data_IF_275580337887
#
_entry.id   IF_275580337887
#
_cell.length_a   1.000
_cell.length_b   1.000
_cell.length_c   1.000
_cell.angle_alpha   90.00
_cell.angle_beta   90.00
_cell.angle_gamma   90.00
#
_symmetry.space_group_name_H-M   'P 1'
#
loop_
_entity.id
_entity.type
_entity.pdbx_description
1 polymer ?
#
# COMPACT_ATOMS: atom_id res chain seq x y z
N UNK A 1 36.20 16.37 -6.31
CA UNK A 1 37.39 16.21 -6.45
C UNK A 1 38.12 16.22 -4.97
N UNK A 2 37.80 15.15 -4.46
CA UNK A 2 38.75 14.99 -2.49
C UNK A 2 39.44 13.96 -2.51
N UNK A 3 40.62 14.58 -2.26
CA UNK A 3 42.28 13.70 -2.07
C UNK A 3 42.21 12.41 -0.85
N UNK A 4 42.59 11.72 -1.25
CA UNK A 4 42.59 10.88 0.05
C UNK A 4 44.39 10.67 0.18
N UNK A 5 44.51 10.83 1.75
CA UNK A 5 46.11 10.41 2.93
C UNK A 5 45.81 9.20 2.98
N UNK A 6 47.10 8.51 2.59
CA UNK A 6 47.62 7.17 2.58
C UNK A 6 47.59 6.78 4.70
N UNK A 7 47.16 5.82 4.97
CA UNK A 7 47.17 5.01 6.32
C UNK A 7 48.40 4.47 6.66
N UNK A 8 49.10 5.34 7.19
CA UNK A 8 50.58 4.13 7.77
C UNK A 8 50.21 3.03 8.39
N UNK A 9 50.30 1.60 7.93
CA UNK A 9 50.76 0.38 8.32
C UNK A 9 51.79 0.50 9.85
N UNK A 10 51.62 0.04 11.01
CA UNK A 10 52.66 -0.36 11.61
C UNK A 10 52.75 -2.36 11.61
N UNK A 11 54.10 -2.80 11.31
CA UNK A 11 53.88 -4.27 11.70
C UNK A 11 53.68 -4.92 13.07
N UNK A 12 52.97 -5.13 13.36
CA UNK A 12 52.59 -6.30 14.61
C UNK A 12 52.56 -7.75 14.46
N UNK A 13 53.40 -8.57 15.37
CA UNK A 13 53.15 -10.18 14.46
C UNK A 13 51.88 -10.93 14.96
N UNK A 14 51.49 -11.71 14.37
CA UNK A 14 51.32 -12.82 14.48
C UNK A 14 49.19 -13.22 15.08
N UNK A 15 49.18 -13.20 13.16
CA UNK A 15 47.81 -13.95 13.22
C UNK A 15 47.55 -14.38 11.61
N UNK A 16 47.52 -15.15 10.59
CA UNK A 16 46.87 -15.37 9.45
C UNK A 16 45.47 -14.56 9.58
N UNK A 17 45.04 -13.12 8.80
CA UNK A 17 43.88 -13.19 8.75
C UNK A 17 43.35 -14.47 7.84
N UNK A 18 41.92 -15.03 8.49
CA UNK A 18 40.93 -15.91 7.66
C UNK A 18 40.71 -15.03 7.09
N UNK A 19 40.99 -15.08 5.14
CA UNK A 19 39.80 -14.13 3.92
C UNK A 19 38.92 -15.24 4.10
N UNK A 20 38.09 -14.70 4.69
CA UNK A 20 36.53 -14.67 4.72
C UNK A 20 35.74 -13.42 4.36
N UNK A 21 36.34 -12.82 3.01
CA UNK A 21 35.36 -11.73 2.60
C UNK A 21 34.30 -12.68 2.17
N UNK A 22 33.26 -12.52 3.13
CA UNK A 22 32.07 -12.49 2.73
C UNK A 22 31.20 -11.62 1.99
N UNK A 23 31.09 -11.97 0.86
CA UNK A 23 30.55 -11.11 0.19
C UNK A 23 29.37 -10.19 0.12
N UNK A 24 29.49 -9.18 0.88
CA UNK A 24 28.09 -8.52 1.20
C UNK A 24 27.97 -7.80 0.02
N UNK A 25 27.40 -8.42 -0.91
CA UNK A 25 27.10 -7.24 -2.25
C UNK A 25 25.55 -6.26 -1.73
N UNK A 26 26.13 -5.03 -0.78
CA UNK A 26 24.96 -4.32 -1.34
C UNK A 26 24.61 -3.39 -2.43
N UNK A 27 23.14 -3.88 -3.30
CA UNK A 27 22.66 -3.61 -4.33
C UNK A 27 22.01 -2.64 -3.41
N UNK A 28 22.55 -1.19 -3.91
CA UNK A 28 22.09 0.24 -4.08
C UNK A 28 21.30 0.61 -4.61
N UNK A 29 20.15 0.23 -5.35
CA UNK A 29 19.03 0.42 -6.55
C UNK A 29 17.81 0.59 -6.00
N UNK A 30 16.97 1.06 -5.07
CA UNK A 30 15.63 1.40 -5.67
C UNK A 30 15.23 2.86 -5.49
N UNK A 31 14.58 3.29 -6.65
CA UNK A 31 14.10 4.43 -6.29
C UNK A 31 12.98 4.90 -5.52
N UNK A 32 13.18 5.50 -4.31
CA UNK A 32 12.73 6.21 -3.26
C UNK A 32 12.93 5.26 -2.04
N UNK A 33 13.90 5.64 -1.61
CA UNK A 33 14.60 6.13 -0.06
C UNK A 33 13.86 3.89 0.79
N UNK A 34 14.11 3.34 0.13
CA UNK A 34 13.60 1.79 0.79
C UNK A 34 15.39 1.06 0.56
N UNK A 35 15.47 0.57 1.77
CA UNK A 35 16.99 -0.21 1.63
C UNK A 35 16.45 -1.49 1.81
N UNK A 36 16.92 -2.51 0.96
CA UNK A 36 16.59 -4.25 0.80
C UNK A 36 18.34 -4.63 1.42
N UNK A 37 17.84 -5.13 2.28
CA UNK A 37 19.19 -6.26 2.68
C UNK A 37 19.20 -7.78 2.75
N UNK A 38 19.94 -8.42 2.00
CA UNK A 38 20.26 -10.00 1.75
C UNK A 38 21.14 -9.97 2.56
N UNK A 39 20.49 -10.94 3.29
CA UNK A 39 21.81 -11.74 4.26
C UNK A 39 21.44 -13.20 3.94
N UNK A 40 22.67 -14.01 3.77
CA UNK A 40 23.36 -15.15 3.35
C UNK A 40 24.13 -16.20 4.65
N UNK A 41 23.24 -17.43 5.08
CA UNK A 41 23.75 -17.95 6.02
C UNK A 41 24.09 -19.15 5.23
N UNK A 42 25.55 -19.31 4.90
CA UNK A 42 25.72 -20.47 4.19
C UNK A 42 25.91 -21.76 4.95
N UNK A 43 25.68 -21.85 6.20
CA UNK A 43 25.61 -23.07 7.34
C UNK A 43 24.51 -23.55 7.43
N UNK A 44 23.21 -22.81 7.34
CA UNK A 44 22.06 -23.14 7.32
C UNK A 44 21.20 -23.27 5.85
N UNK A 45 21.59 -22.78 5.07
CA UNK A 45 20.62 -22.97 3.39
C UNK A 45 19.60 -22.00 3.26
N UNK A 46 19.83 -20.96 4.79
CA UNK A 46 19.02 -19.72 4.77
C UNK A 46 19.08 -18.62 4.20
N UNK A 47 18.60 -18.26 3.23
CA UNK A 47 18.61 -16.42 2.57
C UNK A 47 17.02 -16.00 3.57
N UNK A 48 18.02 -14.44 4.13
CA UNK A 48 16.51 -13.73 4.63
C UNK A 48 16.83 -12.09 3.94
N UNK A 49 15.52 -12.06 4.14
CA UNK A 49 15.66 -11.04 2.99
C UNK A 49 14.70 -9.60 3.76
N UNK A 50 15.12 -8.34 4.34
CA UNK A 50 14.83 -7.37 5.01
C UNK A 50 14.59 -6.14 4.64
N UNK A 51 13.50 -5.49 4.48
CA UNK A 51 12.71 -4.57 3.98
C UNK A 51 12.43 -3.45 5.07
N UNK A 52 13.15 -2.16 4.87
CA UNK A 52 13.38 -0.99 5.91
C UNK A 52 13.19 0.02 4.91
N UNK A 53 12.53 1.45 5.54
CA UNK A 53 13.29 2.82 5.21
C UNK A 53 13.43 3.45 6.38
N UNK A 54 14.41 4.40 6.38
CA UNK A 54 14.72 5.48 7.05
C UNK A 54 14.00 7.05 6.43
N UNK A 55 13.27 7.42 7.26
CA UNK A 55 12.01 8.57 6.63
C UNK A 55 12.15 9.84 7.81
N UNK A 56 13.63 10.39 7.00
CA UNK A 56 13.92 11.81 7.34
C UNK A 56 12.77 12.76 7.35
N UNK A 57 11.89 13.42 8.65
CA UNK A 57 10.79 14.62 8.21
C UNK A 57 11.35 15.60 8.96
N UNK A 58 10.49 16.87 8.27
CA UNK A 58 10.50 18.17 9.62
C UNK A 58 9.20 18.03 10.25
N UNK A 59 9.16 18.89 11.21
CA UNK A 59 7.70 18.52 12.28
C UNK A 59 7.19 17.50 12.72
N UNK A 60 6.61 17.55 13.55
CA UNK A 60 6.24 15.93 14.49
C UNK A 60 5.67 15.01 13.15
N UNK A 61 5.38 13.57 13.74
CA UNK A 61 5.09 12.14 12.83
C UNK A 61 3.88 12.83 12.11
N UNK A 62 2.60 13.44 12.71
CA UNK A 62 1.41 13.45 11.98
C UNK A 62 1.31 14.40 10.92
N UNK A 63 2.75 15.82 10.89
CA UNK A 63 2.70 16.35 9.97
C UNK A 63 3.87 15.96 8.88
N UNK A 64 4.11 15.35 9.13
CA UNK A 64 5.00 14.26 8.60
C UNK A 64 4.33 12.81 7.86
N UNK A 65 3.29 12.48 8.12
CA UNK A 65 2.27 11.72 7.58
C UNK A 65 3.40 9.92 7.84
N UNK A 66 3.89 9.63 8.79
CA UNK A 66 4.50 8.84 9.16
C UNK A 66 4.41 7.36 8.98
N UNK A 67 2.30 7.34 9.69
CA UNK A 67 2.32 6.16 9.77
C UNK A 67 1.63 5.55 8.29
N UNK A 68 1.16 6.89 7.40
CA UNK A 68 0.82 6.73 5.99
C UNK A 68 1.98 6.05 5.25
N UNK A 69 3.46 6.92 5.39
CA UNK A 69 4.65 6.27 4.57
C UNK A 69 4.78 4.72 5.03
N UNK A 70 4.74 4.81 6.52
CA UNK A 70 4.74 3.52 6.41
C UNK A 70 4.20 2.26 6.67
N UNK A 71 2.60 2.62 6.05
CA UNK A 71 2.00 1.52 5.44
C UNK A 71 2.15 1.51 4.22
N UNK A 72 2.54 2.39 2.73
CA UNK A 72 3.18 2.97 1.57
C UNK A 72 4.61 1.94 1.30
N UNK A 73 4.73 1.67 2.68
CA UNK A 73 6.47 0.51 2.32
C UNK A 73 5.90 -0.87 2.41
N UNK A 74 4.85 -1.19 2.98
CA UNK A 74 4.67 -2.43 3.03
C UNK A 74 3.25 -2.67 2.08
N UNK A 75 3.18 -1.66 1.02
CA UNK A 75 1.78 -1.57 0.45
C UNK A 75 2.44 -1.34 -0.85
N UNK A 76 3.56 -2.16 -1.74
CA UNK A 76 4.01 -2.20 -3.47
C UNK A 76 2.77 -2.05 -4.22
N UNK A 77 3.23 -0.89 -5.82
CA UNK A 77 2.15 -1.06 -6.47
C UNK A 77 2.88 -2.00 -7.08
N UNK A 78 1.49 -2.54 -7.23
CA UNK A 78 0.63 -3.76 -8.52
C UNK A 78 0.91 -2.99 -9.96
N UNK A 79 1.47 -3.61 -10.69
CA UNK A 79 2.01 -3.23 -12.04
C UNK A 79 1.55 -4.72 -12.87
N UNK A 80 0.28 -4.52 -13.36
CA UNK A 80 -0.64 -5.82 -14.52
C UNK A 80 -0.25 -5.38 -15.97
N UNK A 81 0.48 -6.12 -17.05
CA UNK A 81 0.74 -5.96 -18.22
C UNK A 81 -0.54 -6.13 -18.18
N UNK A 82 -1.32 -5.55 -19.30
CA UNK A 82 -2.50 -5.48 -20.04
C UNK A 82 -2.53 -6.27 -21.43
N UNK A 83 -2.87 -7.49 -21.79
CA UNK A 83 -2.74 -7.88 -22.93
C UNK A 83 -4.20 -7.62 -23.66
N UNK A 84 -4.34 -7.17 -24.95
CA UNK A 84 -5.53 -6.90 -25.35
C UNK A 84 -5.54 -5.30 -26.31
N UNK A 85 -4.87 -4.82 -25.71
CA UNK A 85 -4.80 -3.27 -26.27
C UNK A 85 -4.42 -3.59 -27.78
N UNK A 86 -5.27 -3.27 -28.67
CA UNK A 86 -4.75 -2.50 -30.26
C UNK A 86 -4.02 -1.12 -29.85
N UNK A 87 -2.96 -1.70 -29.58
CA UNK A 87 -1.13 -0.32 -29.72
C UNK A 87 -0.58 -1.08 -30.34
N UNK A 88 0.31 -0.31 -31.20
CA UNK A 88 1.26 -0.61 -32.52
C UNK A 88 2.16 -1.54 -32.00
N UNK A 89 2.62 -1.14 -30.58
CA UNK A 89 3.86 -1.73 -29.88
C UNK A 89 3.15 -3.46 -29.28
N UNK A 90 2.20 -4.03 -29.57
CA UNK A 90 2.16 -5.36 -29.32
C UNK A 90 2.73 -6.68 -29.68
N UNK A 91 3.05 -6.20 -31.44
CA UNK A 91 3.86 -7.23 -31.81
C UNK A 91 5.08 -7.93 -31.38
N UNK A 92 5.77 -6.89 -31.21
CA UNK A 92 7.56 -7.59 -31.04
C UNK A 92 7.71 -8.05 -29.28
N UNK A 93 6.45 -7.30 -28.28
CA UNK A 93 7.13 -8.19 -26.89
C UNK A 93 6.14 -8.89 -26.81
N UNK A 94 5.28 -9.66 -27.45
CA UNK A 94 4.29 -10.80 -27.62
C UNK A 94 5.12 -11.76 -27.75
N UNK A 95 5.95 -11.69 -29.12
CA UNK A 95 6.86 -12.57 -29.36
C UNK A 95 8.05 -13.25 -28.61
N UNK A 96 8.47 -12.31 -27.45
CA UNK A 96 9.45 -12.27 -26.13
C UNK A 96 8.95 -13.23 -25.46
N UNK A 97 7.72 -12.92 -24.70
CA UNK A 97 6.93 -13.51 -23.56
C UNK A 97 6.17 -15.16 -23.98
N UNK A 98 6.60 -16.03 -25.28
CA UNK A 98 5.64 -16.95 -25.83
C UNK A 98 4.54 -17.51 -25.41
N UNK A 99 3.59 -16.26 -25.02
CA UNK A 99 2.13 -16.24 -24.43
C UNK A 99 1.00 -16.64 -25.78
N UNK A 100 1.26 -17.83 -26.58
CA UNK A 100 0.84 -18.52 -27.93
C UNK A 100 -0.68 -18.65 -27.21
N UNK A 101 -1.14 -19.01 -26.01
CA UNK A 101 -2.50 -19.52 -26.56
C UNK A 101 -3.45 -18.26 -25.17
N UNK A 102 -3.41 -17.47 -24.54
CA UNK A 102 -3.90 -16.36 -24.19
C UNK A 102 -4.19 -15.24 -25.07
N UNK A 103 -3.86 -14.98 -26.33
CA UNK A 103 -3.74 -14.12 -26.73
C UNK A 103 -4.78 -14.36 -27.81
N UNK A 104 -5.68 -14.93 -28.44
CA UNK A 104 -7.00 -15.33 -29.20
C UNK A 104 -8.11 -14.51 -28.45
N UNK A 105 -8.10 -14.62 -27.15
CA UNK A 105 -8.88 -14.31 -25.68
C UNK A 105 -9.04 -12.82 -25.95
N UNK A 106 -8.12 -12.40 -26.46
CA UNK A 106 -8.34 -11.06 -25.95
C UNK A 106 -7.93 -9.60 -27.15
N UNK A 107 -8.03 -10.50 -28.32
CA UNK A 107 -8.29 -9.59 -29.41
C UNK A 107 -9.76 -8.90 -29.60
N UNK A 108 -10.77 -9.06 -28.51
CA UNK A 108 -12.03 -8.40 -28.85
C UNK A 108 -12.81 -8.59 -27.93
N UNK A 109 -12.08 -7.98 -26.22
CA UNK A 109 -12.64 -7.66 -25.30
C UNK A 109 -13.35 -6.24 -24.73
N UNK A 110 -14.09 -5.69 -25.25
CA UNK A 110 -15.00 -4.63 -25.70
C UNK A 110 -14.97 -3.73 -24.16
N UNK A 111 -15.14 -4.80 -23.12
CA UNK A 111 -14.81 -4.32 -21.60
C UNK A 111 -13.19 -3.72 -21.23
N UNK A 112 -12.19 -4.18 -22.22
CA UNK A 112 -11.03 -3.59 -21.45
C UNK A 112 -10.71 -2.02 -22.76
N UNK A 113 -11.37 -2.28 -23.87
CA UNK A 113 -11.32 -0.89 -24.71
C UNK A 113 -12.27 0.09 -24.27
N UNK A 114 -12.72 0.42 -22.91
CA UNK A 114 -13.94 1.11 -22.26
C UNK A 114 -13.68 1.57 -21.26
N UNK A 115 -12.32 1.32 -20.62
CA UNK A 115 -11.76 1.73 -19.15
C UNK A 115 -10.81 2.84 -19.35
N UNK A 116 -11.27 3.81 -18.69
CA UNK A 116 -10.66 5.07 -18.41
C UNK A 116 -9.06 4.78 -18.36
N UNK A 117 -8.00 5.49 -19.03
CA UNK A 117 -6.49 5.43 -18.40
C UNK A 117 -6.51 5.55 -17.14
N UNK A 118 -7.53 6.17 -16.34
CA UNK A 118 -7.23 6.49 -14.78
C UNK A 118 -8.12 6.72 -14.58
N UNK A 119 -8.26 6.03 -12.80
CA UNK A 119 -9.74 6.00 -11.98
C UNK A 119 -9.58 5.70 -11.07
N UNK A 120 -9.92 6.82 -10.18
CA UNK A 120 -9.74 6.50 -8.48
C UNK A 120 -11.03 5.60 -8.03
N UNK A 121 -10.90 4.60 -6.89
CA UNK A 121 -11.76 4.05 -6.56
C UNK A 121 -12.65 4.60 -5.49
N UNK A 122 -11.83 4.50 -4.23
CA UNK A 122 -11.95 5.54 -3.31
C UNK A 122 -10.68 6.54 -3.22
N UNK A 123 -11.55 7.85 -2.70
CA UNK A 123 -10.74 8.87 -2.27
C UNK A 123 -11.12 9.42 -0.43
N UNK A 124 -10.38 9.28 0.24
CA UNK A 124 -10.37 10.07 1.63
C UNK A 124 -9.63 11.23 1.82
N UNK A 125 -10.67 11.96 2.19
CA UNK A 125 -10.26 13.66 2.27
C UNK A 125 -9.29 14.03 3.16
N UNK A 126 -9.24 13.02 4.74
CA UNK A 126 -8.33 13.13 5.86
C UNK A 126 -7.30 12.21 5.46
N UNK A 127 -6.09 13.18 6.41
CA UNK A 127 -4.30 12.06 5.95
C UNK A 127 -5.03 11.62 7.21
N UNK A 128 -5.16 11.50 8.63
CA UNK A 128 -5.86 11.06 9.59
C UNK A 128 -6.31 9.32 9.40
N UNK A 129 -7.60 9.57 8.55
CA UNK A 129 -8.29 8.47 8.41
C UNK A 129 -7.82 7.50 7.24
N UNK A 130 -7.14 6.45 7.89
CA UNK A 130 -6.53 5.05 7.08
C UNK A 130 -7.54 4.12 6.32
N UNK A 131 -8.00 3.82 5.04
CA UNK A 131 -8.49 2.32 5.21
C UNK A 131 -7.37 1.35 5.47
N UNK A 132 -8.17 0.55 5.74
CA UNK A 132 -7.59 -0.59 6.85
C UNK A 132 -7.65 -2.27 5.92
N UNK A 133 -9.05 -1.72 5.56
CA UNK A 133 -9.77 -2.96 4.12
C UNK A 133 -10.80 -2.69 3.59
N UNK A 134 -10.34 -2.94 2.23
CA UNK A 134 -11.52 -3.02 1.11
C UNK A 134 -11.98 -4.29 0.18
N UNK A 135 -12.89 -4.69 0.81
CA UNK A 135 -12.97 -6.22 0.15
C UNK A 135 -14.20 -6.67 0.04
N UNK A 136 -15.21 -7.81 -0.78
CA UNK A 136 -16.18 -8.44 -0.54
C UNK A 136 -16.64 -8.00 0.85
N UNK A 137 -17.96 -8.38 1.11
CA UNK A 137 -18.79 -8.93 2.15
C UNK A 137 -18.56 -10.39 1.84
N UNK A 138 -18.64 -11.14 3.22
CA UNK A 138 -18.68 -12.55 3.48
C UNK A 138 -19.83 -13.19 3.35
N UNK A 139 -21.11 -12.76 3.21
CA UNK A 139 -22.21 -13.16 2.01
C UNK A 139 -22.35 -12.71 0.62
N UNK A 140 -21.05 -12.19 0.02
CA UNK A 140 -20.87 -11.57 -1.17
C UNK A 140 -22.16 -10.44 -1.70
N UNK A 141 -22.87 -9.70 -1.06
CA UNK A 141 -23.78 -8.94 -1.29
C UNK A 141 -23.75 -7.42 -0.79
N UNK A 142 -22.72 -7.01 -1.28
CA UNK A 142 -21.68 -5.84 -1.56
C UNK A 142 -20.35 -5.99 -1.26
N UNK A 143 -18.92 -4.95 -1.07
CA UNK A 143 -18.20 -4.29 -0.52
C UNK A 143 -18.50 -3.99 0.89
N UNK A 144 -17.19 -4.57 1.80
CA UNK A 144 -16.58 -3.89 3.35
C UNK A 144 -15.76 -2.61 2.64
N UNK A 145 -15.79 -1.70 3.32
CA UNK A 145 -14.48 -0.96 3.73
C UNK A 145 -14.46 -0.79 4.88
N UNK A 146 -13.20 -0.81 5.97
CA UNK A 146 -12.65 -0.31 7.07
C UNK A 146 -12.17 0.89 6.99
N UNK A 147 -12.65 1.99 8.00
CA UNK A 147 -11.91 2.87 8.20
C UNK A 147 -11.18 2.91 9.55
N UNK A 148 -9.86 3.33 9.96
CA UNK A 148 -9.51 3.46 11.41
C UNK A 148 -8.84 5.12 11.43
N UNK A 149 -8.68 5.70 12.87
CA UNK A 149 -7.82 6.94 13.14
C UNK A 149 -6.60 6.22 13.50
N UNK A 150 -5.44 6.94 12.36
CA UNK A 150 -4.25 6.44 12.66
C UNK A 150 -3.39 7.93 13.37
N UNK A 151 -3.91 9.03 13.50
CA UNK A 151 -3.10 9.64 14.01
C UNK A 151 -3.99 10.49 15.26
N UNK A 152 -3.13 10.91 16.65
CA UNK A 152 -3.87 10.79 17.53
C UNK A 152 -4.53 12.31 17.62
N UNK A 153 -5.55 12.84 17.48
CA UNK A 153 -5.84 14.13 17.22
C UNK A 153 -5.71 14.93 18.19
N UNK A 154 -4.72 15.73 18.95
CA UNK A 154 -5.10 16.37 19.90
C UNK A 154 -6.25 17.38 20.29
N UNK A 155 -7.79 16.32 20.56
CA UNK A 155 -9.13 17.20 20.06
C UNK A 155 -9.46 17.53 18.56
N UNK A 156 -9.05 16.62 17.56
CA UNK A 156 -9.63 16.81 16.50
C UNK A 156 -10.26 15.91 15.96
N UNK A 157 -11.25 15.43 16.72
CA UNK A 157 -12.71 14.91 16.44
C UNK A 157 -12.72 15.26 14.53
N UNK A 158 -12.33 14.28 14.06
CA UNK A 158 -12.26 14.13 12.70
C UNK A 158 -13.80 13.63 12.17
N UNK A 159 -14.32 15.04 10.84
CA UNK A 159 -15.55 14.31 10.17
C UNK A 159 -14.79 14.08 8.48
N UNK A 160 -15.10 12.68 8.48
CA UNK A 160 -14.20 12.18 7.21
C UNK A 160 -14.92 11.75 6.35
N UNK A 161 -15.20 12.18 4.86
CA UNK A 161 -15.13 11.95 3.88
C UNK A 161 -14.51 11.28 3.22
N UNK A 162 -15.37 9.91 2.60
CA UNK A 162 -15.46 9.10 1.48
C UNK A 162 -15.92 9.04 0.33
N UNK A 163 -15.56 9.37 -0.57
CA UNK A 163 -15.91 9.87 -1.84
C UNK A 163 -15.63 8.69 -2.84
N UNK A 164 -16.36 7.41 -3.09
CA UNK A 164 -16.84 6.45 -4.04
C UNK A 164 -16.69 6.77 -6.05
N UNK A 165 -15.84 5.98 -6.46
CA UNK A 165 -16.07 6.28 -8.10
C UNK A 165 -16.39 5.34 -8.69
N UNK A 166 -17.55 4.67 -8.11
CA UNK A 166 -18.65 3.59 -8.33
C UNK A 166 -19.82 4.12 -7.52
N UNK A 167 -20.82 3.68 -7.96
CA UNK A 167 -22.35 4.26 -7.90
C UNK A 167 -22.44 3.75 -6.05
N UNK A 168 -23.02 4.29 -4.70
CA UNK A 168 -22.79 3.21 -3.74
C UNK A 168 -24.26 3.55 -3.41
N UNK A 169 -25.31 2.77 -3.54
CA UNK A 169 -26.92 3.00 -3.21
C UNK A 169 -27.26 3.36 -1.81
N UNK A 170 -26.49 2.39 -0.89
CA UNK A 170 -26.75 2.21 0.75
C UNK A 170 -25.27 1.93 1.21
N UNK A 171 -25.58 2.39 2.62
CA UNK A 171 -24.38 2.34 3.19
C UNK A 171 -25.27 1.70 4.38
N UNK A 172 -24.39 0.68 5.35
CA UNK A 172 -25.13 0.32 6.71
C UNK A 172 -23.55 0.09 7.51
N UNK A 173 -23.32 0.67 8.62
CA UNK A 173 -22.63 0.45 9.99
C UNK A 173 -22.52 -1.18 10.44
N UNK A 174 -21.15 -1.22 10.62
CA UNK A 174 -21.26 -3.07 10.97
C UNK A 174 -20.04 -2.99 12.06
N UNK A 175 -20.52 -4.21 12.65
CA UNK A 175 -18.93 -4.25 13.87
C UNK A 175 -17.64 -4.65 12.92
N UNK A 176 -17.18 -5.83 13.99
CA UNK A 176 -15.72 -6.07 13.53
C UNK A 176 -15.61 -7.03 12.38
N UNK A 177 -17.09 -7.99 12.64
CA UNK A 177 -17.62 -9.41 12.31
C UNK A 177 -17.99 -9.03 11.14
N UNK A 178 -18.83 -7.87 10.33
CA UNK A 178 -19.45 -7.59 9.06
C UNK A 178 -21.13 -7.86 9.94
N UNK A 179 -21.40 -7.82 11.07
CA UNK A 179 -23.04 -7.52 11.68
C UNK A 179 -23.41 -6.33 11.54
N UNK A 180 -24.65 -5.66 11.42
CA UNK A 180 -25.00 -4.63 11.43
C UNK A 180 -24.96 -4.20 12.51
N UNK A 181 -24.73 -2.62 12.72
CA UNK A 181 -24.82 -1.43 14.62
C UNK A 181 -26.36 -1.52 13.97
N UNK A 182 -26.74 -1.63 15.11
CA UNK A 182 -28.28 -1.04 15.62
C UNK A 182 -27.54 0.77 15.59
N UNK A 183 -28.97 1.42 15.25
CA UNK A 183 -28.93 2.61 15.06
C UNK A 183 -28.88 3.55 16.64
N UNK A 184 -29.38 2.59 17.12
CA UNK A 184 -29.37 3.02 18.76
C UNK A 184 -27.86 2.68 19.80
N UNK A 185 -27.15 1.65 19.16
CA UNK A 185 -25.97 1.52 19.88
C UNK A 185 -24.82 2.17 19.10
N UNK A 186 -25.00 2.75 17.54
CA UNK A 186 -24.16 4.31 17.19
C UNK A 186 -23.66 4.85 18.26
N UNK A 187 -22.47 5.73 18.26
CA UNK A 187 -22.09 6.58 19.14
C UNK A 187 -22.80 7.81 18.82
N UNK A 188 -23.29 8.68 20.59
CA UNK A 188 -23.84 9.89 20.23
C UNK A 188 -23.41 10.66 19.46
N UNK A 189 -23.76 11.33 17.90
CA UNK A 189 -23.55 11.75 17.88
C UNK A 189 -22.67 11.66 15.77
N UNK A 190 -23.20 10.15 15.78
CA UNK A 190 -22.03 9.22 14.99
C UNK A 190 -22.80 8.56 13.84
N UNK A 191 -24.05 9.23 13.63
CA UNK A 191 -24.56 8.65 12.28
C UNK A 191 -23.53 8.87 11.30
N UNK A 192 -23.65 8.53 10.13
CA UNK A 192 -22.87 7.96 8.75
C UNK A 192 -24.02 8.20 7.86
N UNK A 193 -23.59 9.24 7.26
CA UNK A 193 -24.67 9.51 6.12
C UNK A 193 -24.03 9.82 4.61
N UNK A 194 -24.32 8.73 3.40
CA UNK A 194 -24.00 8.94 2.21
C UNK A 194 -25.48 10.04 1.39
N UNK A 195 -24.34 10.97 0.71
CA UNK A 195 -25.12 12.04 -0.11
C UNK A 195 -24.05 11.88 -1.53
N UNK A 196 -25.01 10.57 -2.52
CA UNK A 196 -24.21 10.97 -3.58
C UNK A 196 -23.49 9.69 -3.72
N UNK A 197 -22.09 9.89 -4.37
CA UNK A 197 -21.37 8.81 -3.55
C UNK A 197 -20.33 8.95 -2.86
N UNK A 198 -20.46 9.72 -1.80
CA UNK A 198 -19.78 10.62 -0.60
C UNK A 198 -20.39 9.98 0.80
N UNK A 199 -19.23 9.61 1.08
CA UNK A 199 -20.28 8.62 2.68
C UNK A 199 -19.67 9.75 3.58
N UNK A 200 -19.99 10.07 4.42
CA UNK A 200 -19.71 11.07 5.57
C UNK A 200 -19.83 10.65 6.92
N UNK A 201 -19.00 10.56 7.73
CA UNK A 201 -19.40 9.65 8.87
C UNK A 201 -18.13 10.69 10.11
N UNK A 202 -18.20 10.54 11.22
CA UNK A 202 -17.37 11.32 12.63
C UNK A 202 -16.42 10.13 12.61
N UNK A 203 -15.09 10.34 12.95
CA UNK A 203 -14.11 9.34 13.59
C UNK A 203 -13.41 9.96 14.95
N UNK A 204 -13.91 9.10 16.00
CA UNK A 204 -13.57 9.60 17.08
C UNK A 204 -11.67 8.90 17.24
N UNK A 205 -11.15 9.30 18.48
CA UNK A 205 -9.47 8.64 18.37
C UNK A 205 -10.11 7.20 18.49
N UNK A 206 -9.22 6.98 17.94
CA UNK A 206 -8.59 5.19 17.86
C UNK A 206 -9.76 4.48 17.45
N UNK A 207 -11.14 5.04 16.75
CA UNK A 207 -11.71 4.44 16.12
C UNK A 207 -12.35 3.74 15.36
N UNK A 208 -12.77 3.02 14.87
CA UNK A 208 -12.65 1.32 13.86
C UNK A 208 -13.94 1.61 13.23
N UNK A 209 -14.24 2.21 12.27
CA UNK A 209 -15.29 2.28 11.68
C UNK A 209 -15.47 1.27 10.56
N UNK A 210 -16.73 0.70 10.60
CA UNK A 210 -16.72 -0.84 9.34
C UNK A 210 -17.93 -0.41 8.64
N UNK A 211 -18.04 -0.06 7.23
CA UNK A 211 -19.35 -0.27 6.68
C UNK A 211 -19.58 -0.87 5.57
N UNK A 212 -20.81 -2.03 5.05
CA UNK A 212 -21.07 -2.48 4.48
C UNK A 212 -22.16 -1.31 3.33
N UNK A 213 -21.20 -1.67 1.64
CA UNK A 213 -21.48 -0.13 0.35
C UNK A 213 -22.19 -1.40 -0.39
N UNK A 214 -23.61 -0.61 -0.89
CA UNK A 214 -24.60 -1.78 -1.66
C UNK A 214 -25.25 -0.80 -2.95
#
# INVERSE_FOLDING_TARGET
>A
MVRKSPVRRTKGKGHEPLEDERNLRYIWETPVGTLTEVLHFDEWKISSYFVYSIYSHEGDWREAETPRRGDEVNRPLLALPLTGVAGEFAGEMLDAIKISETAEACRTCPEVMSIPDSRSFVRVNSSNAMISAFKRAEDNNGLVIRVYESEESEGREADVEVLFGFNVSKVTELDRIERPVPAATASPGTGARLEGNILRFHLAKHEIRTFLLQ
#
